data_IF_183119000693
#
_entry.id   IF_183119000693
#
_cell.length_a   1.000
_cell.length_b   1.000
_cell.length_c   1.000
_cell.angle_alpha   90.00
_cell.angle_beta   90.00
_cell.angle_gamma   90.00
#
_symmetry.space_group_name_H-M   'P 1'
#
loop_
_entity.id
_entity.type
_entity.pdbx_description
1 polymer ?
#
# COMPACT_ATOMS: atom_id res chain seq x y z
N UNK A 1 8.34 -10.61 7.48
CA UNK A 1 9.43 -11.27 7.48
C UNK A 1 9.88 -11.13 5.71
N UNK A 2 10.88 -10.80 5.25
CA UNK A 2 11.34 -10.92 3.89
C UNK A 2 11.86 -12.47 3.86
N UNK A 3 11.11 -13.08 2.29
CA UNK A 3 11.19 -14.15 1.36
C UNK A 3 11.41 -14.19 0.24
N UNK A 4 11.36 -15.05 -0.43
CA UNK A 4 11.80 -15.07 -2.42
C UNK A 4 10.04 -15.70 -2.57
N UNK A 5 9.18 -15.45 -2.95
CA UNK A 5 8.18 -15.10 -3.00
C UNK A 5 7.91 -15.51 -4.99
N UNK A 6 8.91 -15.69 -5.77
CA UNK A 6 9.32 -15.79 -7.51
C UNK A 6 8.13 -13.99 -7.48
N UNK A 7 8.13 -13.84 -8.92
CA UNK A 7 7.67 -12.51 -9.52
C UNK A 7 6.15 -12.29 -9.07
N UNK A 8 5.63 -13.49 -9.49
CA UNK A 8 4.19 -12.83 -9.28
C UNK A 8 3.58 -12.46 -7.47
N UNK A 9 4.05 -13.06 -6.84
CA UNK A 9 3.54 -12.59 -5.35
C UNK A 9 4.48 -11.24 -4.29
N UNK A 10 3.80 -10.80 -4.50
CA UNK A 10 4.45 -9.26 -3.72
C UNK A 10 4.55 -9.36 -2.11
N UNK A 11 3.76 -9.83 -1.88
CA UNK A 11 3.49 -10.77 -0.01
C UNK A 11 2.29 -11.53 -0.14
N UNK A 12 2.31 -11.38 1.61
CA UNK A 12 1.36 -12.42 1.88
C UNK A 12 1.45 -12.39 3.71
N UNK A 13 0.16 -12.33 4.13
CA UNK A 13 -0.59 -12.00 5.35
C UNK A 13 -0.70 -13.50 6.11
N UNK A 14 0.37 -14.08 6.96
CA UNK A 14 -0.47 -15.86 7.45
C UNK A 14 -0.92 -15.43 8.69
N UNK A 15 -1.72 -16.26 9.27
CA UNK A 15 -1.90 -16.46 10.68
C UNK A 15 -1.66 -17.91 11.91
N UNK A 16 -1.10 -18.14 12.20
CA UNK A 16 -0.36 -19.31 13.00
C UNK A 16 -0.94 -19.17 14.33
N UNK A 17 -1.30 -19.87 14.99
CA UNK A 17 -1.85 -19.98 16.22
C UNK A 17 -2.34 -18.09 17.28
N UNK A 18 -2.92 -17.81 16.18
CA UNK A 18 -3.52 -16.51 16.72
C UNK A 18 -2.10 -15.20 16.64
N UNK A 19 -1.01 -15.22 15.94
CA UNK A 19 0.11 -14.66 15.72
C UNK A 19 -0.44 -14.14 13.93
N UNK A 20 -0.33 -12.96 13.68
CA UNK A 20 0.06 -12.36 12.41
C UNK A 20 1.41 -12.37 11.79
N UNK A 21 1.39 -12.79 10.87
CA UNK A 21 3.23 -13.27 10.45
C UNK A 21 2.96 -12.09 8.85
N UNK A 22 3.31 -10.76 8.42
CA UNK A 22 3.02 -10.67 6.95
C UNK A 22 4.84 -10.70 6.19
N UNK A 23 4.44 -11.90 5.25
CA UNK A 23 5.82 -11.89 4.16
C UNK A 23 5.88 -10.94 3.50
N UNK A 24 6.88 -10.72 2.70
CA UNK A 24 7.06 -9.50 1.35
C UNK A 24 8.17 -10.66 0.63
N UNK A 25 7.99 -10.06 -0.55
CA UNK A 25 9.20 -10.46 -1.27
C UNK A 25 10.32 -8.93 -1.09
N UNK A 26 11.64 -9.44 -0.72
CA UNK A 26 12.86 -8.59 -0.50
C UNK A 26 13.67 -8.38 -1.46
N UNK A 27 13.22 -8.71 -3.30
CA UNK A 27 13.87 -8.75 -4.41
C UNK A 27 13.28 -7.49 -4.99
N UNK A 28 12.11 -6.84 -4.43
CA UNK A 28 11.24 -6.08 -5.00
C UNK A 28 11.72 -4.47 -4.72
N UNK A 29 11.32 -3.65 -4.80
CA UNK A 29 12.01 -2.00 -4.51
C UNK A 29 11.46 -1.81 -3.61
N UNK A 30 12.10 -0.68 -3.04
CA UNK A 30 11.86 -0.22 -1.62
C UNK A 30 10.46 0.31 -1.62
N UNK A 31 9.84 1.17 -2.41
CA UNK A 31 8.46 1.69 -2.72
C UNK A 31 7.16 0.76 -2.68
N UNK A 32 7.50 -0.68 -3.17
CA UNK A 32 6.81 -1.59 -3.41
C UNK A 32 6.69 -2.49 -2.19
N UNK A 33 7.89 -3.28 -1.48
CA UNK A 33 7.74 -3.79 -0.17
C UNK A 33 7.09 -2.89 0.68
N UNK A 34 7.09 -1.58 1.05
CA UNK A 34 6.40 -0.44 1.81
C UNK A 34 4.66 -0.84 1.35
N UNK A 35 4.39 -0.58 0.35
CA UNK A 35 3.17 -1.03 0.01
C UNK A 35 2.35 -2.21 -0.21
N UNK A 36 2.75 -3.26 -0.26
CA UNK A 36 2.68 -4.27 -0.50
C UNK A 36 2.51 -4.49 1.91
N UNK A 37 3.79 -4.32 2.47
CA UNK A 37 3.12 -3.94 3.96
C UNK A 37 2.16 -3.63 4.44
N UNK A 38 2.17 -2.44 3.39
CA UNK A 38 0.74 -1.75 4.10
C UNK A 38 -0.48 -2.27 4.11
N UNK A 39 -0.64 -2.89 2.56
CA UNK A 39 -1.61 -3.17 1.94
C UNK A 39 -2.09 -4.97 2.80
N UNK A 40 -1.17 -5.56 3.36
CA UNK A 40 -1.00 -7.17 4.07
C UNK A 40 -1.30 -6.57 5.84
N UNK A 41 -1.36 -5.17 6.34
CA UNK A 41 -1.52 -4.55 7.55
C UNK A 41 -3.19 -4.03 7.29
N UNK A 42 -3.85 -3.51 5.96
CA UNK A 42 -4.93 -3.32 5.84
C UNK A 42 -6.00 -4.61 5.82
N UNK A 43 -5.55 -5.76 5.21
CA UNK A 43 -6.28 -7.20 5.21
C UNK A 43 -6.50 -7.44 7.03
N UNK A 44 -5.07 -7.10 7.54
CA UNK A 44 -5.36 -7.61 9.22
C UNK A 44 -6.41 -6.45 9.88
N UNK A 45 -6.11 -5.85 9.60
CA UNK A 45 -7.08 -4.62 10.93
C UNK A 45 -8.05 -4.63 9.89
N UNK A 46 -8.56 -5.02 9.05
CA UNK A 46 -10.08 -5.20 8.44
C UNK A 46 -10.59 -6.42 8.58
N UNK A 47 -9.55 -7.54 9.21
CA UNK A 47 -10.33 -8.64 8.88
C UNK A 47 -10.58 -9.54 7.83
N UNK A 48 -9.98 -9.14 7.08
CA UNK A 48 -10.24 -10.01 5.37
C UNK A 48 -9.33 -11.39 5.39
N UNK A 49 -8.54 -11.71 6.58
CA UNK A 49 -7.99 -12.82 6.81
C UNK A 49 -8.49 -14.16 6.81
N UNK A 50 -9.82 -14.44 7.28
CA UNK A 50 -10.33 -15.30 7.87
C UNK A 50 -11.61 -16.05 6.74
N UNK A 51 -11.33 -15.30 5.69
CA UNK A 51 -12.78 -15.29 4.98
C UNK A 51 -12.18 -15.83 2.93
N UNK A 52 -12.07 -16.93 2.67
CA UNK A 52 -11.39 -17.46 1.26
C UNK A 52 -12.22 -16.73 0.55
N UNK A 53 -12.51 -15.25 0.25
CA UNK A 53 -13.35 -14.69 -0.86
C UNK A 53 -12.46 -13.97 -1.34
N UNK A 54 -11.61 -13.58 -2.49
CA UNK A 54 -10.72 -12.59 -2.72
C UNK A 54 -11.90 -11.61 -3.53
N UNK A 55 -12.81 -11.08 -2.94
CA UNK A 55 -13.27 -10.56 -3.46
C UNK A 55 -12.43 -9.23 -3.72
N UNK A 56 -13.26 -8.30 -5.05
CA UNK A 56 -12.26 -7.00 -5.07
C UNK A 56 -12.61 -5.68 -4.50
N UNK A 57 -13.70 -5.74 -3.71
CA UNK A 57 -13.43 -4.68 -2.55
C UNK A 57 -12.54 -5.17 -1.11
N UNK A 58 -12.02 -6.13 -1.00
CA UNK A 58 -11.42 -6.43 -0.08
C UNK A 58 -9.92 -6.27 -0.31
N UNK A 59 -9.59 -6.09 -1.42
CA UNK A 59 -8.29 -5.82 -2.57
C UNK A 59 -8.37 -4.45 -2.53
N UNK A 60 -9.87 -3.82 -2.81
CA UNK A 60 -9.63 -2.80 -3.39
C UNK A 60 -9.15 -1.23 -1.40
N UNK A 61 -10.63 -2.13 -0.54
CA UNK A 61 -10.19 -1.45 0.67
C UNK A 61 -8.50 -1.46 0.85
N UNK A 62 -8.01 -2.59 0.94
CA UNK A 62 -6.78 -2.80 1.54
C UNK A 62 -5.67 -2.42 0.73
N UNK A 63 -5.75 -1.46 -0.75
CA UNK A 63 -4.93 -0.84 -1.01
C UNK A 63 -5.02 0.91 -1.00
N UNK A 64 -6.13 0.92 -0.43
CA UNK A 64 -6.87 2.19 0.28
C UNK A 64 -6.15 2.39 1.25
N UNK A 65 -6.29 1.27 2.19
CA UNK A 65 -5.77 1.54 3.47
C UNK A 65 -4.08 1.79 3.36
N UNK A 66 -3.61 1.31 2.61
CA UNK A 66 -1.94 1.16 1.94
C UNK A 66 -1.87 2.59 1.38
N UNK A 67 -2.85 2.96 0.99
CA UNK A 67 -2.40 4.58 0.05
C UNK A 67 -2.49 5.32 1.34
N UNK A 68 -3.55 5.40 2.05
CA UNK A 68 -4.04 6.50 3.67
C UNK A 68 -2.63 6.50 3.92
N UNK A 69 -2.41 5.10 4.47
CA UNK A 69 -0.85 4.97 5.68
C UNK A 69 0.34 5.49 5.08
N UNK A 70 0.79 5.56 4.10
CA UNK A 70 1.57 5.89 2.87
C UNK A 70 1.55 7.05 2.65
N UNK A 71 0.74 7.99 2.36
CA UNK A 71 -0.06 9.13 1.43
C UNK A 71 -0.97 9.88 2.47
N UNK A 72 -0.93 10.12 3.41
CA UNK A 72 -2.48 10.55 4.34
C UNK A 72 -2.63 11.68 3.67
N UNK A 73 -3.92 11.78 3.74
CA UNK A 73 -5.22 12.75 2.58
C UNK A 73 -4.92 14.43 3.42
N UNK A 74 -4.74 13.90 4.63
CA UNK A 74 -4.96 15.40 5.36
C UNK A 74 -3.37 15.83 5.63
N UNK A 75 -2.61 15.30 5.05
CA UNK A 75 -0.79 15.97 5.03
C UNK A 75 -0.61 16.00 3.51
N UNK A 76 -1.06 15.39 2.52
CA UNK A 76 -1.19 15.42 1.14
C UNK A 76 -1.54 16.32 0.53
N UNK A 77 -2.70 16.66 0.81
CA UNK A 77 -3.27 17.94 0.42
C UNK A 77 -3.03 19.04 0.57
N UNK A 78 -2.10 19.32 1.65
CA UNK A 78 -1.48 20.89 2.13
C UNK A 78 -0.21 20.42 1.54
N UNK A 79 1.25 19.20 1.30
CA UNK A 79 1.72 19.33 0.38
C UNK A 79 1.83 19.91 -0.95
N UNK A 80 0.80 19.17 -1.72
CA UNK A 80 0.37 19.09 -3.33
C UNK A 80 0.31 20.51 -3.48
N UNK A 81 -0.61 21.57 -2.43
CA UNK A 81 -0.05 22.85 -2.36
C UNK A 81 1.20 23.39 -2.96
N UNK A 82 1.83 22.64 -2.83
CA UNK A 82 3.64 23.68 -1.96
C UNK A 82 4.51 23.22 -3.54
N UNK A 83 4.01 21.27 -3.53
CA UNK A 83 5.08 20.85 -4.51
C UNK A 83 4.14 20.31 -5.23
N UNK A 84 3.71 20.98 -7.00
CA UNK A 84 3.79 20.57 -7.63
C UNK A 84 3.75 19.51 -8.96
N UNK A 85 5.25 19.18 -8.72
CA UNK A 85 5.77 18.60 -9.25
C UNK A 85 5.85 17.11 -8.50
N UNK A 86 5.17 15.94 -9.40
CA UNK A 86 4.71 14.62 -8.96
C UNK A 86 6.21 14.18 -8.47
N UNK A 87 7.00 14.35 -9.23
CA UNK A 87 8.27 13.14 -8.52
C UNK A 87 8.87 13.65 -7.19
N UNK A 88 8.98 14.76 -7.57
CA UNK A 88 9.32 15.84 -5.68
C UNK A 88 8.66 14.70 -4.46
N UNK A 89 6.78 15.53 -4.98
CA UNK A 89 6.04 15.28 -3.91
C UNK A 89 6.12 13.03 -3.83
N UNK A 90 5.87 12.43 -4.52
CA UNK A 90 6.47 10.64 -4.49
C UNK A 90 7.74 10.36 -3.51
N UNK A 91 8.96 11.16 -4.30
CA UNK A 91 10.17 11.09 -3.36
C UNK A 91 9.79 11.76 -2.25
N UNK A 92 8.95 12.65 -1.69
CA UNK A 92 8.75 12.90 -0.36
C UNK A 92 7.84 11.93 0.46
N UNK A 93 7.13 11.39 -0.25
CA UNK A 93 6.71 10.15 0.58
C UNK A 93 7.14 8.68 0.03
N UNK A 94 7.97 9.30 -0.14
CA UNK A 94 9.00 7.82 -0.96
C UNK A 94 8.24 6.50 -1.03
N UNK A 95 7.40 6.94 -2.05
CA UNK A 95 6.17 5.78 -2.94
C UNK A 95 6.85 6.47 -4.35
N UNK A 96 6.63 5.51 -5.30
CA UNK A 96 6.64 5.55 -6.77
C UNK A 96 5.60 6.55 -7.16
N UNK A 97 6.03 6.87 -8.72
CA UNK A 97 5.44 8.51 -9.09
C UNK A 97 4.06 7.69 -9.43
N UNK A 98 3.71 6.27 -9.69
CA UNK A 98 2.40 5.73 -10.10
C UNK A 98 1.45 5.83 -8.79
N UNK A 99 2.14 4.95 -7.80
CA UNK A 99 1.23 4.96 -6.97
C UNK A 99 0.80 6.35 -6.06
N UNK A 100 1.88 7.48 -6.23
CA UNK A 100 1.42 8.84 -5.74
C UNK A 100 0.51 9.50 -6.98
N UNK A 101 0.31 9.07 -8.16
CA UNK A 101 -0.57 9.82 -8.80
C UNK A 101 -1.95 9.06 -8.61
N UNK A 102 -1.91 7.94 -8.93
CA UNK A 102 -3.05 6.91 -8.42
C UNK A 102 -3.68 7.33 -7.40
N UNK A 103 -3.22 7.58 -6.37
CA UNK A 103 -3.83 8.21 -5.07
C UNK A 103 -4.11 9.60 -5.07
N UNK A 104 -3.87 10.60 -5.55
CA UNK A 104 -4.48 12.17 -6.17
C UNK A 104 -5.49 11.88 -6.77
N UNK A 105 -5.47 11.02 -7.98
CA UNK A 105 -7.01 10.68 -8.50
C UNK A 105 -7.77 10.15 -7.82
N UNK A 106 -7.53 9.30 -6.91
CA UNK A 106 -8.18 8.61 -5.74
C UNK A 106 -9.24 9.40 -4.89
N UNK A 107 -8.02 10.21 -4.22
CA UNK A 107 -8.10 11.62 -3.56
C UNK A 107 -9.35 12.87 -3.98
N UNK A 108 -9.05 13.13 -5.88
CA UNK A 108 -9.47 13.60 -6.29
C UNK A 108 -9.09 15.11 -6.43
N UNK A 109 -7.83 15.26 -6.09
CA UNK A 109 -6.97 16.26 -6.21
C UNK A 109 -6.15 16.44 -7.68
N UNK A 110 -6.15 15.69 -8.60
CA UNK A 110 -5.41 15.92 -9.81
C UNK A 110 -7.06 14.79 -11.01
N UNK A 111 -6.94 15.82 -11.94
CA UNK A 111 -7.82 14.34 -13.07
C UNK A 111 -7.03 13.41 -14.05
#
# INVERSE_FOLDING_TARGET
MPYNFGEKISGMLIMVNKNATIGYNNEQHWHRRRFTIGHELGHLLMGHVCNNDPSDHREQEANEFAAELLMPLALLKNDYRKIKVLKELARQYKVSEEAMCRHLMNCRLIK
#
